data_IF_078348807818
#
_entry.id   IF_078348807818
#
_cell.length_a   1.000
_cell.length_b   1.000
_cell.length_c   1.000
_cell.angle_alpha   90.00
_cell.angle_beta   90.00
_cell.angle_gamma   90.00
#
_symmetry.space_group_name_H-M   'P 1'
#
loop_
_entity.id
_entity.type
_entity.pdbx_description
1 polymer ?
#
# COMPACT_ATOMS: atom_id res chain seq x y z
N UNK A 1 -25.92 62.57 -1.87
CA UNK A 1 -24.99 61.80 -2.31
C UNK A 1 -24.32 60.89 -1.46
N UNK A 2 -24.93 59.90 -1.45
CA UNK A 2 -24.68 59.00 -0.21
C UNK A 2 -23.69 57.59 -0.89
N UNK A 3 -22.53 57.27 -0.13
CA UNK A 3 -21.27 56.51 -0.17
C UNK A 3 -21.91 55.39 0.14
N UNK A 4 -21.81 54.35 -0.33
CA UNK A 4 -21.98 52.90 -0.34
C UNK A 4 -20.67 52.22 0.03
N UNK A 5 -20.13 52.14 0.73
CA UNK A 5 -18.87 50.66 1.50
C UNK A 5 -19.21 49.52 1.39
N UNK A 6 -18.97 49.30 0.11
CA UNK A 6 -18.55 47.34 -0.42
C UNK A 6 -17.88 46.89 1.03
N UNK A 7 -18.05 46.26 1.77
CA UNK A 7 -17.05 45.90 2.29
C UNK A 7 -16.94 44.53 1.41
N UNK A 8 -15.90 44.09 0.87
CA UNK A 8 -14.95 42.67 0.36
C UNK A 8 -14.70 41.92 1.59
N UNK A 9 -15.78 40.90 1.99
CA UNK A 9 -15.16 39.89 2.97
C UNK A 9 -15.08 38.48 2.03
N UNK A 10 -13.41 38.62 1.72
CA UNK A 10 -12.96 37.33 0.87
C UNK A 10 -12.77 36.68 1.88
N UNK A 11 -13.67 34.85 1.92
CA UNK A 11 -13.80 34.03 2.34
C UNK A 11 -12.41 33.41 1.51
N UNK A 12 -11.67 32.82 2.34
CA UNK A 12 -10.23 32.42 2.32
C UNK A 12 -10.99 30.93 2.27
N UNK A 13 -11.37 30.07 1.12
CA UNK A 13 -11.58 28.91 1.23
C UNK A 13 -10.48 28.30 0.90
N UNK A 14 -9.12 28.06 2.41
CA UNK A 14 -8.26 27.08 2.46
C UNK A 14 -8.96 25.40 2.22
N UNK A 15 -9.14 25.50 0.73
CA UNK A 15 -9.48 24.28 0.40
C UNK A 15 -8.15 23.33 0.90
N UNK A 16 -8.46 23.40 2.25
CA UNK A 16 -7.61 21.80 2.43
C UNK A 16 -7.73 20.91 1.63
N UNK A 17 -7.17 20.38 0.24
CA UNK A 17 -7.04 19.17 -0.21
C UNK A 17 -7.81 17.90 0.42
N UNK A 18 -9.07 17.80 0.39
CA UNK A 18 -9.13 16.37 1.00
C UNK A 18 -9.05 15.06 -0.06
N UNK A 19 -8.00 15.03 0.86
CA UNK A 19 -6.83 14.06 0.40
C UNK A 19 -7.99 12.72 0.56
N UNK A 20 -7.76 11.27 -0.44
CA UNK A 20 -8.67 10.42 -0.80
C UNK A 20 -8.80 9.75 1.15
N UNK A 21 -9.67 9.89 1.51
CA UNK A 21 -9.90 8.93 3.07
C UNK A 21 -9.43 8.01 2.93
N UNK A 22 -8.40 7.18 3.57
CA UNK A 22 -7.98 5.74 4.17
C UNK A 22 -8.84 5.44 4.93
N UNK A 23 -9.51 4.27 4.71
CA UNK A 23 -10.21 3.88 6.24
C UNK A 23 -8.73 2.67 6.53
N UNK A 24 -8.58 3.47 7.98
CA UNK A 24 -7.66 2.56 8.79
C UNK A 24 -7.91 1.07 9.02
N UNK A 25 -9.47 0.97 8.87
CA UNK A 25 -9.88 -0.55 9.27
C UNK A 25 -10.29 -1.19 8.10
N UNK A 26 -10.10 -0.97 6.72
CA UNK A 26 -9.98 -1.76 5.36
C UNK A 26 -8.78 -2.57 5.39
N UNK A 27 -9.23 -3.80 6.43
CA UNK A 27 -8.35 -4.98 6.64
C UNK A 27 -8.07 -5.85 5.76
N UNK A 28 -6.99 -7.14 6.38
CA UNK A 28 -6.77 -8.28 5.16
C UNK A 28 -7.86 -8.03 4.45
N UNK A 29 -8.95 -8.72 4.30
CA UNK A 29 -10.23 -8.73 3.10
C UNK A 29 -10.10 -8.38 2.35
N UNK A 30 -9.97 -7.06 2.96
CA UNK A 30 -10.26 -5.85 1.52
C UNK A 30 -8.76 -5.26 0.81
N UNK A 31 -7.57 -5.81 1.16
CA UNK A 31 -6.40 -5.78 0.87
C UNK A 31 -6.53 -6.93 -0.33
N UNK A 32 -6.65 -8.21 0.25
CA UNK A 32 -6.83 -9.35 -0.57
C UNK A 32 -7.73 -9.36 -1.56
N UNK A 33 -9.24 -8.86 -1.90
CA UNK A 33 -9.80 -8.12 -2.92
C UNK A 33 -9.17 -7.22 -3.44
N UNK A 34 -8.17 -6.54 -2.95
CA UNK A 34 -7.89 -5.34 -3.87
C UNK A 34 -6.63 -5.83 -4.66
N UNK A 35 -6.07 -6.85 -4.36
CA UNK A 35 -4.77 -7.53 -4.61
C UNK A 35 -5.25 -8.85 -6.35
N UNK A 36 -6.50 -9.23 -6.24
CA UNK A 36 -7.43 -10.03 -7.18
C UNK A 36 -7.54 -9.13 -8.65
N UNK A 37 -7.28 -7.57 -8.45
CA UNK A 37 -7.75 -6.87 -9.58
C UNK A 37 -6.76 -5.94 -9.85
N UNK A 38 -5.76 -5.77 -9.49
CA UNK A 38 -4.24 -4.74 -9.60
C UNK A 38 -3.34 -5.67 -8.83
N UNK A 39 -1.83 -5.35 -9.62
CA UNK A 39 -0.55 -5.56 -8.95
C UNK A 39 -0.19 -4.38 -8.02
N UNK A 40 0.13 -4.45 -7.24
CA UNK A 40 0.97 -3.74 -6.32
C UNK A 40 2.48 -3.45 -5.84
N UNK A 41 2.95 -2.18 -6.45
CA UNK A 41 4.73 -2.57 -5.80
C UNK A 41 4.94 -2.08 -5.08
N UNK A 42 5.86 -2.30 -4.57
CA UNK A 42 6.76 -1.75 -3.12
C UNK A 42 7.51 -0.77 -3.23
N UNK A 43 6.90 0.60 -3.16
CA UNK A 43 7.38 2.05 -3.68
C UNK A 43 7.90 2.60 -2.13
N UNK A 44 8.08 2.21 -1.00
CA UNK A 44 8.62 2.27 0.44
C UNK A 44 8.20 1.57 1.02
N UNK A 45 9.72 1.02 1.77
CA UNK A 45 9.79 0.09 2.92
C UNK A 45 11.25 0.41 3.67
N UNK A 46 10.87 0.43 5.49
CA UNK A 46 12.12 0.33 5.91
C UNK A 46 12.83 -0.52 5.99
N UNK A 47 12.59 -2.25 5.04
CA UNK A 47 13.54 -2.67 5.13
C UNK A 47 14.22 -3.45 4.30
N UNK A 48 15.61 -3.17 4.55
CA UNK A 48 16.67 -2.73 3.32
C UNK A 48 17.00 -4.03 2.65
N UNK A 49 16.21 -4.83 3.17
CA UNK A 49 16.50 -6.50 2.59
C UNK A 49 15.80 -6.86 1.38
N UNK A 50 14.87 -6.03 1.17
CA UNK A 50 13.74 -6.04 -0.10
C UNK A 50 14.32 -6.18 -1.43
N UNK A 51 14.51 -7.04 -2.30
CA UNK A 51 14.94 -6.65 -3.59
C UNK A 51 14.21 -5.79 -4.29
N UNK A 52 14.60 -5.37 -5.83
CA UNK A 52 13.90 -4.26 -7.06
C UNK A 52 13.15 -5.49 -7.29
N UNK A 53 12.26 -4.35 -7.67
CA UNK A 53 11.00 -4.74 -8.52
C UNK A 53 9.53 -5.49 -7.71
N UNK A 54 10.28 -5.40 -6.44
CA UNK A 54 8.95 -6.75 -5.49
C UNK A 54 7.58 -5.83 -5.36
N UNK A 55 6.79 -6.61 -6.01
CA UNK A 55 5.37 -6.71 -5.82
C UNK A 55 4.55 -7.96 -5.66
N UNK A 56 3.28 -7.74 -5.60
CA UNK A 56 1.85 -9.06 -4.75
C UNK A 56 0.90 -8.43 -5.50
N UNK A 57 0.51 -9.74 -6.17
CA UNK A 57 -0.58 -9.38 -6.99
C UNK A 57 -1.33 -11.21 -5.93
N UNK A 58 -2.91 -11.20 -6.52
CA UNK A 58 -3.41 -12.18 -5.75
C UNK A 58 -4.75 -12.87 -7.42
N UNK A 59 -4.88 -14.30 -7.16
CA UNK A 59 -5.63 -15.03 -7.50
C UNK A 59 -7.37 -15.08 -7.18
N UNK A 60 -8.43 -15.07 -7.73
CA UNK A 60 -9.38 -15.88 -6.71
C UNK A 60 -8.73 -17.51 -6.98
N UNK A 61 -9.23 -18.03 -5.54
CA UNK A 61 -8.66 -19.35 -5.21
C UNK A 61 -9.51 -20.70 -6.42
N UNK A 62 -8.79 -21.42 -7.00
CA UNK A 62 -9.28 -22.39 -7.66
C UNK A 62 -10.12 -23.11 -7.27
N UNK A 63 -9.67 -23.79 -6.17
CA UNK A 63 -10.35 -24.78 -5.09
C UNK A 63 -10.89 -24.29 -4.15
N UNK A 64 -12.25 -24.81 -4.11
CA UNK A 64 -13.38 -25.04 -2.77
C UNK A 64 -12.78 -25.29 -1.60
N UNK A 65 -11.85 -26.36 -1.83
CA UNK A 65 -11.03 -27.21 -0.62
C UNK A 65 -10.02 -26.20 0.21
N UNK A 66 -9.38 -24.92 -0.39
CA UNK A 66 -8.53 -23.97 0.36
C UNK A 66 -9.12 -23.18 0.76
N UNK A 67 -9.31 -22.69 2.45
CA UNK A 67 -9.26 -21.53 2.80
C UNK A 67 -8.18 -20.95 2.70
N UNK A 68 -8.39 -19.31 1.76
CA UNK A 68 -7.67 -18.24 1.82
C UNK A 68 -7.55 -17.71 0.30
N UNK A 69 -6.60 -16.53 0.24
CA UNK A 69 -6.72 -16.31 -1.30
C UNK A 69 -5.39 -16.65 -1.84
N UNK A 70 -5.26 -17.11 -2.52
CA UNK A 70 -3.97 -17.17 -3.24
C UNK A 70 -2.90 -16.11 -3.91
N UNK A 71 -1.94 -15.71 -3.01
CA UNK A 71 -1.28 -14.54 -3.41
C UNK A 71 0.17 -15.31 -3.78
N UNK A 72 0.16 -13.88 -5.07
CA UNK A 72 1.93 -14.37 -5.65
C UNK A 72 2.69 -12.92 -5.39
N UNK A 73 3.84 -13.37 -4.92
CA UNK A 73 4.57 -12.13 -4.98
C UNK A 73 6.10 -12.16 -5.36
N UNK A 74 6.46 -11.26 -6.12
CA UNK A 74 7.91 -11.69 -7.21
C UNK A 74 8.56 -10.44 -7.22
N UNK A 75 10.08 -10.16 -7.21
CA UNK A 75 10.82 -9.60 -7.18
C UNK A 75 12.14 -9.67 -8.57
N UNK A 76 12.93 -8.62 -8.69
CA UNK A 76 13.96 -8.86 -9.56
C UNK A 76 14.87 -9.26 -9.09
N UNK A 77 15.56 -10.44 -9.03
CA UNK A 77 16.91 -10.65 -8.18
C UNK A 77 18.17 -10.02 -9.01
N UNK A 78 18.96 -9.54 -8.22
CA UNK A 78 19.94 -8.85 -8.87
C UNK A 78 19.45 -7.61 -9.74
N UNK A 79 18.14 -7.27 -10.21
CA UNK A 79 17.96 -6.65 -11.16
C UNK A 79 17.92 -7.48 -12.38
N UNK A 80 18.30 -8.37 -12.53
CA UNK A 80 18.03 -9.20 -13.98
C UNK A 80 16.96 -10.61 -13.89
N UNK A 81 16.77 -11.11 -12.98
CA UNK A 81 15.96 -12.36 -12.72
C UNK A 81 14.90 -12.35 -12.37
N UNK A 82 13.71 -12.60 -13.12
CA UNK A 82 12.40 -12.26 -11.99
C UNK A 82 12.28 -13.48 -11.02
N UNK A 83 11.94 -13.60 -10.09
CA UNK A 83 11.53 -14.75 -9.12
C UNK A 83 10.47 -14.45 -8.44
N UNK A 84 9.71 -15.68 -8.74
CA UNK A 84 8.00 -15.35 -8.11
C UNK A 84 7.72 -16.64 -7.55
N UNK A 85 6.98 -16.55 -6.10
CA UNK A 85 6.55 -17.51 -5.16
C UNK A 85 4.56 -17.39 -4.96
N UNK A 86 4.68 -18.50 -5.10
CA UNK A 86 2.84 -17.93 -4.94
C UNK A 86 2.44 -19.12 -3.48
N UNK A 87 1.76 -18.41 -2.76
CA UNK A 87 1.44 -19.14 -1.52
C UNK A 87 -0.36 -19.02 -0.87
N UNK A 88 -0.52 -19.35 -0.19
CA UNK A 88 -2.56 -19.39 0.48
C UNK A 88 -1.88 -18.16 1.03
N UNK A 89 -2.77 -17.17 1.61
CA UNK A 89 -2.75 -16.25 2.65
C UNK A 89 -4.00 -16.48 3.02
N UNK A 90 -4.64 -15.96 4.52
CA UNK A 90 -4.77 -15.52 4.84
C UNK A 90 -4.82 -14.43 5.58
N UNK A 91 -6.00 -13.61 6.91
CA UNK A 91 -5.64 -13.34 8.26
C UNK A 91 -7.53 -12.61 8.89
N UNK A 92 -6.74 -11.86 10.29
CA UNK A 92 -8.35 -12.11 10.83
C UNK A 92 -7.90 -10.56 11.18
N UNK A 93 -8.97 -9.61 11.07
CA UNK A 93 -9.04 -8.35 10.83
C UNK A 93 -8.23 -7.40 10.30
N UNK A 94 -7.05 -6.37 10.80
CA UNK A 94 -5.87 -5.86 10.22
C UNK A 94 -5.18 -6.49 9.96
N UNK A 95 -4.99 -7.76 10.82
CA UNK A 95 -3.31 -8.79 10.45
C UNK A 95 -3.50 -10.13 9.71
N UNK A 96 -2.64 -10.08 8.89
CA UNK A 96 -2.22 -11.26 8.27
C UNK A 96 -1.45 -12.38 9.07
N UNK A 97 -2.08 -13.53 8.80
CA UNK A 97 -1.77 -14.80 9.45
C UNK A 97 -0.42 -14.78 9.56
N UNK A 98 0.18 -14.92 11.18
CA UNK A 98 1.88 -15.10 11.24
C UNK A 98 2.45 -16.80 10.74
N UNK A 99 1.45 -17.50 10.28
CA UNK A 99 1.88 -18.47 9.73
C UNK A 99 1.66 -19.02 8.27
N UNK A 100 1.68 -17.78 7.53
CA UNK A 100 1.64 -17.62 6.10
C UNK A 100 3.40 -17.36 5.72
N UNK A 101 3.99 -18.23 4.80
CA UNK A 101 5.35 -17.79 4.37
C UNK A 101 5.28 -16.51 3.28
N UNK A 102 6.02 -15.11 3.52
CA UNK A 102 5.52 -14.56 1.92
C UNK A 102 6.18 -12.83 2.74
N UNK A 103 6.22 -12.39 2.06
CA UNK A 103 6.23 -10.91 2.20
C UNK A 103 4.90 -10.20 3.34
N UNK A 104 3.76 -11.05 3.22
CA UNK A 104 2.53 -10.40 3.89
C UNK A 104 2.73 -10.80 5.19
N UNK A 105 3.56 -11.76 6.04
CA UNK A 105 3.85 -12.74 7.13
C UNK A 105 3.65 -11.86 8.21
N UNK A 106 2.38 -11.72 9.09
CA UNK A 106 2.74 -11.23 10.37
C UNK A 106 2.33 -9.73 9.93
N UNK A 107 2.13 -8.82 8.57
CA UNK A 107 1.94 -7.90 8.77
C UNK A 107 0.63 -7.30 9.18
N UNK A 108 0.02 -6.19 9.70
CA UNK A 108 -1.04 -5.34 9.91
C UNK A 108 -1.04 -4.49 9.04
N UNK A 109 -2.51 -4.20 8.47
CA UNK A 109 -2.99 -3.17 7.80
C UNK A 109 -3.57 -1.78 8.15
N UNK A 110 -1.94 -1.03 8.48
CA UNK A 110 -2.14 0.44 8.86
C UNK A 110 -2.78 1.33 8.00
N UNK A 111 -3.36 1.62 6.88
CA UNK A 111 -4.15 2.20 5.75
C UNK A 111 -4.27 1.81 5.00
N UNK A 112 -5.52 1.85 3.94
CA UNK A 112 -6.20 1.65 2.83
C UNK A 112 -6.61 3.01 1.74
N UNK A 113 -5.98 2.93 0.73
CA UNK A 113 -6.65 3.52 -0.70
C UNK A 113 -7.38 2.97 -1.51
N UNK A 114 -7.54 3.41 -2.68
CA UNK A 114 -7.93 2.29 -3.89
C UNK A 114 -7.04 1.69 -4.66
N UNK A 115 -5.62 2.65 -4.91
CA UNK A 115 -4.76 2.21 -5.09
C UNK A 115 -3.46 2.02 -4.45
N UNK A 116 -3.62 1.91 -3.09
CA UNK A 116 -2.19 2.02 -2.18
C UNK A 116 -2.71 1.08 -1.34
N UNK A 117 -2.00 0.73 -0.20
CA UNK A 117 -1.96 0.13 1.36
C UNK A 117 -0.56 0.37 1.98
N UNK A 118 -0.85 0.45 3.05
CA UNK A 118 0.45 0.60 4.24
C UNK A 118 0.28 -0.51 5.19
N UNK A 119 1.62 -1.26 5.24
CA UNK A 119 1.41 -2.34 5.92
C UNK A 119 2.73 -2.34 7.27
N UNK A 120 2.53 -2.68 8.88
CA UNK A 120 3.49 -2.73 9.31
C UNK A 120 3.67 -4.13 10.31
N UNK A 121 5.04 -4.13 10.81
CA UNK A 121 5.07 -5.16 11.51
C UNK A 121 5.92 -4.63 12.54
N UNK A 122 6.87 -5.18 13.48
CA UNK A 122 7.56 -4.89 14.42
C UNK A 122 8.73 -5.10 13.56
N UNK A 123 9.21 -5.59 12.52
CA UNK A 123 10.27 -5.12 11.00
C UNK A 123 10.12 -4.30 10.48
N UNK A 124 9.12 -4.02 9.84
CA UNK A 124 9.08 -3.38 8.45
C UNK A 124 7.95 -2.41 8.65
N UNK A 125 7.60 -1.01 7.89
CA UNK A 125 6.54 -0.44 7.40
C UNK A 125 7.04 -0.48 6.39
N UNK A 126 6.06 -0.58 5.47
CA UNK A 126 5.77 -1.08 3.79
C UNK A 126 4.60 0.10 3.43
N UNK A 127 5.00 0.29 2.21
CA UNK A 127 4.09 0.84 1.28
C UNK A 127 3.76 0.64 -0.03
N UNK A 128 3.03 0.29 -0.93
CA UNK A 128 2.07 -0.66 -1.58
C UNK A 128 1.67 0.05 -2.20
N UNK A 129 1.72 0.29 -3.44
CA UNK A 129 1.18 0.69 -4.92
C UNK A 129 1.04 0.61 -6.05
N UNK A 130 -0.35 0.97 -6.66
CA UNK A 130 -0.44 0.39 -7.99
C UNK A 130 0.55 1.29 -9.10
N UNK A 131 0.88 0.43 -10.39
CA UNK A 131 1.70 1.18 -11.01
C UNK A 131 1.21 2.81 -11.84
N UNK A 132 0.42 2.88 -12.27
CA UNK A 132 -0.11 4.65 -12.58
C UNK A 132 -0.60 5.43 -11.16
N UNK A 133 0.33 4.84 -9.80
CA UNK A 133 -0.06 5.64 -9.05
C UNK A 133 1.23 6.05 -8.21
N UNK A 134 1.85 5.34 -8.98
CA UNK A 134 3.56 5.27 -7.77
C UNK A 134 4.29 6.75 -7.53
N UNK A 135 4.12 7.48 -9.04
CA UNK A 135 4.37 8.91 -9.01
C UNK A 135 3.56 9.62 -8.45
N UNK A 136 2.54 9.47 -7.94
CA UNK A 136 1.41 10.35 -7.04
C UNK A 136 0.77 9.30 -6.06
N UNK A 137 1.21 8.82 -5.03
CA UNK A 137 0.59 8.08 -4.34
C UNK A 137 0.06 8.78 -3.57
N UNK A 138 -1.50 7.98 -3.27
CA UNK A 138 -2.29 8.60 -2.31
C UNK A 138 -2.22 9.31 -1.21
N UNK A 139 -2.39 10.14 -0.84
CA UNK A 139 -1.82 11.43 0.37
C UNK A 139 -1.84 10.06 1.98
N UNK A 140 -3.04 9.51 1.96
CA UNK A 140 -3.45 8.84 3.02
C UNK A 140 -2.29 7.31 3.43
N UNK A 141 -2.06 6.47 2.12
CA UNK A 141 -1.21 5.75 2.38
C UNK A 141 0.13 6.22 2.76
N UNK A 142 0.31 7.46 2.41
CA UNK A 142 2.07 8.08 2.12
C UNK A 142 2.22 8.77 3.83
N UNK A 143 0.64 9.23 4.16
CA UNK A 143 0.92 9.36 5.06
C UNK A 143 1.29 8.50 6.71
N UNK A 144 0.37 7.69 6.53
CA UNK A 144 0.39 6.62 7.24
C UNK A 144 1.81 5.72 7.18
N UNK A 145 2.30 5.68 6.32
CA UNK A 145 3.64 5.28 5.88
C UNK A 145 4.44 6.00 6.84
N UNK A 146 4.49 7.26 6.17
CA UNK A 146 5.38 8.70 7.00
C UNK A 146 5.23 8.52 8.63
N UNK A 147 4.10 8.44 9.11
CA UNK A 147 3.62 8.36 10.67
C UNK A 147 4.60 6.64 10.93
N UNK A 148 3.84 5.68 10.58
CA UNK A 148 4.85 4.16 11.23
C UNK A 148 6.22 3.99 10.77
N UNK A 149 6.55 4.53 10.39
CA UNK A 149 8.27 4.57 9.54
C UNK A 149 8.93 5.48 11.06
N UNK A 150 8.10 6.69 11.03
CA UNK A 150 9.19 7.95 11.94
C UNK A 150 10.60 8.21 11.35
N UNK A 151 11.32 8.32 12.14
CA UNK A 151 12.54 8.56 12.04
C UNK A 151 13.65 7.41 10.99
N UNK A 152 13.42 6.55 11.07
CA UNK A 152 13.80 5.06 10.17
C UNK A 152 13.85 5.87 8.82
N UNK A 153 14.63 5.61 8.22
CA UNK A 153 15.12 5.53 7.34
C UNK A 153 14.52 4.50 6.14
N UNK A 154 14.15 5.09 5.01
CA UNK A 154 13.16 3.93 4.21
C UNK A 154 14.28 4.00 2.80
N UNK A 155 13.80 2.83 1.68
CA UNK A 155 14.41 2.95 0.89
C UNK A 155 12.77 2.48 -0.38
N UNK A 156 13.45 3.04 -1.79
CA UNK A 156 11.53 2.25 -2.83
C UNK A 156 12.49 1.04 -3.44
N UNK A 157 11.70 0.04 -3.78
CA UNK A 157 12.31 -0.94 -4.46
C UNK A 157 11.67 -0.98 -6.25
N UNK A 158 10.84 -0.10 -6.62
CA UNK A 158 10.00 0.37 -7.63
C UNK A 158 11.56 1.23 -8.69
N UNK A 159 11.47 0.41 -9.27
CA UNK A 159 12.50 1.17 -10.75
C UNK A 159 11.59 1.40 -11.92
N UNK A 160 11.14 2.68 -11.61
CA UNK A 160 10.43 3.26 -13.42
C UNK A 160 11.14 2.44 -14.67
N UNK A 161 9.92 2.09 -15.45
CA UNK A 161 10.69 1.68 -16.81
C UNK A 161 10.66 0.11 -16.67
N UNK A 162 11.40 0.11 -15.53
CA UNK A 162 11.87 -1.49 -15.40
C UNK A 162 11.29 -2.67 -15.02
N UNK A 163 10.38 -2.00 -13.98
CA UNK A 163 9.41 -2.92 -13.15
C UNK A 163 7.64 -1.95 -13.86
#
# INVERSE_FOLDING_TARGET
MIRVFTFFTSALFLGIARGEVCKPEDGVNKVLTALQSNTYYLTGTTNSSREACYYVTATEPFDACQSGTQVTYGYKKNGREWVNSTGVVSGTGNVFSSDIHGPLCGMTVEARGGNCFTLRNNNATEMWVTKESVDTPPSCCKEAFDTHRGTNRYQTTYEGEVC
#
